data_IF_938579295806
#
_entry.id   IF_938579295806
#
_cell.length_a   1.000
_cell.length_b   1.000
_cell.length_c   1.000
_cell.angle_alpha   90.00
_cell.angle_beta   90.00
_cell.angle_gamma   90.00
#
_symmetry.space_group_name_H-M   'P 1'
#
loop_
_entity.id
_entity.type
_entity.pdbx_description
1 polymer ?
#
# COMPACT_ATOMS: atom_id res chain seq x y z
N UNK A 1 8.81 -17.29 18.27
CA UNK A 1 7.59 -16.60 18.71
C UNK A 1 7.55 -16.51 16.94
N UNK A 2 6.46 -16.38 16.49
CA UNK A 2 6.15 -16.05 14.62
C UNK A 2 6.14 -14.52 14.78
N UNK A 3 7.02 -13.97 14.00
CA UNK A 3 6.76 -12.85 13.56
C UNK A 3 5.46 -12.50 12.54
N UNK A 4 4.49 -11.12 13.21
CA UNK A 4 3.40 -10.71 12.34
C UNK A 4 4.44 -10.11 11.28
N UNK A 5 3.21 -10.16 10.05
CA UNK A 5 3.02 -9.10 8.87
C UNK A 5 2.39 -8.44 9.07
N UNK A 6 2.76 -7.16 8.43
CA UNK A 6 1.97 -5.79 8.56
C UNK A 6 1.69 -5.79 7.23
N UNK A 7 -0.01 -5.42 7.14
CA UNK A 7 -0.02 -4.59 5.87
C UNK A 7 -0.46 -2.85 6.16
N UNK A 8 0.46 -2.33 5.51
CA UNK A 8 0.79 -0.64 5.89
C UNK A 8 -0.18 -0.15 4.65
N UNK A 9 -0.97 0.60 4.99
CA UNK A 9 -1.78 1.46 3.54
C UNK A 9 -1.40 2.92 3.92
N UNK A 10 -0.92 3.56 3.40
CA UNK A 10 -0.63 5.23 3.57
C UNK A 10 -1.83 5.48 2.40
N UNK A 11 -2.16 6.88 2.91
CA UNK A 11 -3.21 7.24 1.66
C UNK A 11 -3.04 9.36 1.62
N UNK A 12 -2.69 10.14 1.06
CA UNK A 12 -3.12 11.31 1.02
C UNK A 12 -3.73 11.35 0.04
N UNK A 13 -5.10 11.99 0.12
CA UNK A 13 -5.36 12.57 -0.93
C UNK A 13 -5.77 14.43 -0.66
N UNK A 14 -6.06 14.85 -2.03
CA UNK A 14 -6.18 16.26 -2.28
C UNK A 14 -7.45 16.54 -1.75
N UNK A 15 -8.45 16.26 -1.20
CA UNK A 15 -9.66 16.50 -0.56
C UNK A 15 -9.44 16.40 1.08
N UNK A 16 -7.93 16.45 1.79
CA UNK A 16 -7.71 16.42 3.06
C UNK A 16 -7.75 15.34 3.74
N UNK A 17 -7.93 13.99 3.10
CA UNK A 17 -7.76 12.59 3.80
C UNK A 17 -6.49 12.36 3.65
N UNK A 18 -5.63 12.41 4.86
CA UNK A 18 -4.37 12.06 4.63
C UNK A 18 -4.32 10.85 5.90
N UNK A 19 -4.09 9.68 5.99
CA UNK A 19 -3.87 8.61 7.41
C UNK A 19 -3.28 7.27 6.61
N UNK A 20 -2.98 6.76 7.50
CA UNK A 20 -2.34 5.57 7.61
C UNK A 20 -3.33 4.19 8.39
N UNK A 21 -3.72 3.04 7.44
CA UNK A 21 -4.15 1.95 8.37
C UNK A 21 -3.11 0.65 8.50
N UNK A 22 -3.58 -0.32 9.47
CA UNK A 22 -2.40 -1.32 9.87
C UNK A 22 -2.86 -2.43 9.99
N UNK A 23 -2.77 -3.29 9.98
CA UNK A 23 -3.53 -4.69 9.68
C UNK A 23 -2.18 -5.35 9.94
N UNK A 24 -2.22 -6.81 10.71
CA UNK A 24 -2.05 -7.57 11.34
C UNK A 24 -2.04 -8.82 10.86
N UNK A 25 -1.35 -9.79 10.39
CA UNK A 25 -1.66 -11.21 9.71
C UNK A 25 -0.24 -12.02 10.22
N UNK A 26 -0.91 -13.13 9.80
CA UNK A 26 0.16 -14.56 10.75
C UNK A 26 0.80 -15.36 8.85
N UNK A 27 -0.08 -14.93 7.94
CA UNK A 27 0.73 -15.35 6.99
C UNK A 27 0.59 -14.84 5.79
N UNK A 28 2.11 -14.84 5.02
CA UNK A 28 2.48 -13.92 3.90
C UNK A 28 1.60 -13.88 2.88
N UNK A 29 0.97 -15.13 2.25
CA UNK A 29 0.31 -15.07 1.52
C UNK A 29 -1.00 -14.79 1.17
N UNK A 30 -1.77 -14.77 2.52
CA UNK A 30 -2.98 -14.06 3.09
C UNK A 30 -2.64 -12.40 3.15
N UNK A 31 -1.75 -12.09 3.66
CA UNK A 31 -1.42 -10.58 3.93
C UNK A 31 -1.00 -10.10 2.37
N UNK A 32 -0.85 -10.45 1.63
CA UNK A 32 0.11 -10.41 0.18
C UNK A 32 -1.37 -10.52 -0.82
N UNK A 33 -2.16 -11.45 -0.39
CA UNK A 33 -3.75 -11.56 -0.93
C UNK A 33 -4.49 -9.89 -0.70
N UNK A 34 -4.67 -9.53 0.40
CA UNK A 34 -5.25 -8.79 1.02
C UNK A 34 -4.81 -7.64 0.28
N UNK A 35 -3.66 -6.97 0.66
CA UNK A 35 -2.56 -6.00 -0.21
C UNK A 35 -2.76 -5.38 -1.22
N UNK A 36 -2.84 -7.15 -2.35
CA UNK A 36 -3.17 -6.53 -3.66
C UNK A 36 -4.66 -6.38 -3.95
N UNK A 37 -5.86 -6.82 -2.91
CA UNK A 37 -7.00 -6.54 -3.28
C UNK A 37 -7.66 -5.02 -2.74
N UNK A 38 -6.91 -4.33 -1.98
CA UNK A 38 -7.11 -3.07 -1.90
C UNK A 38 -6.47 -2.21 -2.71
N UNK A 39 -5.13 -2.69 -3.41
CA UNK A 39 -4.58 -1.51 -4.31
C UNK A 39 -5.54 -2.03 -5.44
N UNK A 40 -6.24 -2.99 -5.68
CA UNK A 40 -7.29 -3.37 -7.12
C UNK A 40 -8.72 -2.33 -6.45
N UNK A 41 -8.80 -2.52 -5.26
CA UNK A 41 -10.27 -1.48 -5.03
C UNK A 41 -10.10 -0.20 -5.26
N UNK A 42 -8.72 0.09 -4.56
CA UNK A 42 -8.41 2.23 -5.12
C UNK A 42 -8.51 2.41 -6.46
N UNK A 43 -7.90 1.30 -7.38
CA UNK A 43 -7.99 1.60 -8.65
C UNK A 43 -9.59 1.24 -9.28
N UNK A 44 -9.96 0.57 -8.94
CA UNK A 44 -11.46 0.49 -9.28
C UNK A 44 -11.91 1.50 -8.87
N UNK A 45 -12.78 2.00 -7.42
CA UNK A 45 -13.14 2.83 -7.03
C UNK A 45 -12.93 4.29 -7.71
N UNK A 46 -11.66 4.04 -8.08
CA UNK A 46 -11.42 5.43 -8.87
C UNK A 46 -11.61 5.49 -10.15
N UNK A 47 -11.73 4.53 -10.81
CA UNK A 47 -11.42 4.28 -12.29
C UNK A 47 -10.10 4.25 -12.79
N UNK A 48 -9.30 4.62 -12.22
CA UNK A 48 -7.91 4.38 -12.61
C UNK A 48 -7.57 3.48 -13.06
N UNK A 49 -6.12 3.05 -13.84
CA UNK A 49 -5.41 2.48 -14.30
C UNK A 49 -3.73 3.08 -14.66
N UNK A 50 -2.86 2.06 -14.55
CA UNK A 50 -1.97 2.00 -15.15
C UNK A 50 -1.40 3.34 -16.09
N UNK A 51 -1.97 3.19 -16.89
CA UNK A 51 -2.22 4.16 -18.07
C UNK A 51 -2.35 5.71 -17.99
N UNK A 52 -2.91 5.99 -16.84
CA UNK A 52 -3.09 7.37 -16.08
C UNK A 52 -2.01 8.06 -15.24
N UNK A 53 -0.72 7.01 -14.81
CA UNK A 53 0.09 7.47 -14.60
C UNK A 53 1.43 7.87 -15.30
N UNK A 54 1.29 8.28 -15.94
CA UNK A 54 2.16 9.09 -17.27
C UNK A 54 2.74 10.12 -17.58
N UNK A 55 2.24 10.86 -16.49
CA UNK A 55 2.93 12.55 -16.37
C UNK A 55 4.02 12.21 -15.97
N UNK A 56 4.85 13.36 -16.19
CA UNK A 56 6.65 13.19 -15.81
C UNK A 56 6.81 13.63 -14.52
N UNK A 57 5.89 13.59 -13.18
CA UNK A 57 5.75 13.24 -12.05
C UNK A 57 4.99 12.28 -11.41
N UNK A 58 4.42 11.50 -12.26
CA UNK A 58 3.41 10.21 -11.38
C UNK A 58 4.51 9.34 -11.30
N UNK A 59 3.99 8.27 -10.23
CA UNK A 59 4.07 6.87 -9.91
C UNK A 59 3.50 6.29 -10.09
N UNK A 60 3.75 4.76 -11.01
CA UNK A 60 2.96 3.75 -10.78
C UNK A 60 3.86 2.90 -10.27
N UNK A 61 4.24 2.08 -9.25
CA UNK A 61 5.11 0.71 -8.87
C UNK A 61 4.09 -0.56 -8.22
N UNK A 62 4.53 -1.39 -8.87
CA UNK A 62 3.88 -3.10 -8.21
C UNK A 62 5.16 -3.86 -8.38
N UNK A 63 5.71 -4.20 -7.21
CA UNK A 63 6.79 -5.11 -6.76
C UNK A 63 6.57 -6.13 -5.91
N UNK A 64 6.61 -7.65 -6.08
CA UNK A 64 6.40 -8.69 -5.41
C UNK A 64 8.18 -9.36 -5.17
N UNK A 65 7.89 -9.78 -4.29
CA UNK A 65 8.98 -11.27 -3.75
C UNK A 65 8.13 -12.30 -2.86
N UNK A 66 8.94 -13.12 -2.43
CA UNK A 66 8.36 -13.57 -1.19
C UNK A 66 8.18 -13.68 0.04
N UNK A 67 8.88 -12.21 -0.19
CA UNK A 67 8.54 -12.02 1.98
C UNK A 67 8.15 -10.85 1.76
N UNK A 68 6.98 -10.04 0.71
CA UNK A 68 6.97 -8.83 0.91
C UNK A 68 6.14 -8.47 -0.35
N UNK A 69 5.08 -7.48 -0.49
CA UNK A 69 4.88 -6.83 -1.89
C UNK A 69 4.49 -5.50 -1.51
N UNK A 70 4.75 -4.64 -2.34
CA UNK A 70 4.31 -3.36 -2.44
C UNK A 70 3.53 -2.79 -3.62
N UNK A 71 2.60 -1.79 -3.61
CA UNK A 71 1.98 -1.03 -4.61
C UNK A 71 2.57 0.49 -4.15
N UNK A 72 2.64 1.06 -5.15
CA UNK A 72 2.97 2.81 -4.82
C UNK A 72 2.44 3.44 -5.81
N UNK A 73 1.61 4.29 -5.27
CA UNK A 73 1.15 5.67 -6.85
C UNK A 73 1.13 6.48 -5.97
N UNK A 74 1.43 7.45 -7.07
CA UNK A 74 1.38 8.83 -7.15
C UNK A 74 0.97 9.71 -8.34
N UNK A 75 -0.45 10.35 -8.18
CA UNK A 75 -0.82 10.91 -9.40
C UNK A 75 -0.88 12.37 -9.05
N UNK A 76 -0.29 13.25 -10.22
CA UNK A 76 0.16 14.64 -9.98
C UNK A 76 -1.18 15.22 -9.93
N UNK A 77 -1.57 15.03 -11.40
CA UNK A 77 -3.10 15.88 -11.72
C UNK A 77 -3.76 16.28 -10.03
N UNK A 78 -3.93 15.41 -9.41
CA UNK A 78 -5.09 15.12 -8.47
C UNK A 78 -4.30 15.35 -6.97
N UNK A 79 -2.89 15.38 -6.98
CA UNK A 79 -2.00 15.64 -6.09
C UNK A 79 -2.41 13.88 -4.87
N UNK A 80 -2.58 12.78 -5.44
CA UNK A 80 -3.30 11.66 -4.91
C UNK A 80 -2.13 10.58 -4.54
N UNK A 81 -2.02 10.40 -3.54
CA UNK A 81 -1.35 9.20 -2.94
C UNK A 81 -1.61 7.95 -2.59
N UNK A 82 -1.38 7.23 -2.82
CA UNK A 82 -1.94 5.46 -2.34
C UNK A 82 -1.28 4.50 -2.43
N UNK A 83 -0.51 4.21 -1.36
CA UNK A 83 0.35 3.22 -1.23
C UNK A 83 -0.10 1.97 0.11
N UNK A 84 0.16 0.58 -0.75
CA UNK A 84 0.17 -0.39 -0.05
C UNK A 84 1.65 -1.21 -0.48
N UNK A 85 1.79 -1.54 1.36
CA UNK A 85 3.05 -2.34 1.86
C UNK A 85 2.80 -3.66 2.52
N UNK A 86 3.36 -4.36 2.55
CA UNK A 86 2.95 -6.03 2.96
C UNK A 86 4.51 -6.35 3.16
N UNK A 87 4.90 -6.75 4.30
CA UNK A 87 6.43 -7.00 4.93
C UNK A 87 5.92 -7.36 6.72
N UNK A 88 7.33 -8.48 6.54
CA UNK A 88 7.32 -9.29 7.91
C UNK A 88 8.03 -8.06 8.76
N UNK A 89 7.48 -7.94 10.46
CA UNK A 89 8.11 -6.92 10.95
C UNK A 89 8.74 -7.56 12.76
N UNK A 90 9.51 -7.18 13.29
CA UNK A 90 9.34 -7.47 14.60
C UNK A 90 8.82 -6.44 15.41
N UNK A 91 7.84 -6.89 16.50
CA UNK A 91 7.67 -5.67 17.41
C UNK A 91 8.28 -5.53 18.89
N UNK A 92 8.67 -4.42 18.46
CA UNK A 92 9.98 -4.14 20.03
C UNK A 92 8.34 -2.99 20.29
N UNK A 93 8.38 -3.21 21.92
CA UNK A 93 7.63 -1.79 22.35
C UNK A 93 8.61 -0.40 22.34
N UNK A 94 8.08 0.57 21.74
CA UNK A 94 8.81 2.03 22.17
C UNK A 94 9.80 1.95 23.58
N UNK A 95 10.73 2.24 23.76
CA UNK A 95 11.73 2.48 24.87
C UNK A 95 11.62 3.77 25.20
N UNK A 96 10.50 4.08 26.53
CA UNK A 96 9.91 5.46 26.56
C UNK A 96 11.32 5.93 27.83
#
# INVERSE_FOLDING_TARGET
>A
MQKPIIVLVEYDFHNGNIDKDVFLFLNMKKAKAFGKNLARQYLENNKLTESDFQGEFDTFEVEEDNSWYSFITWLDSECDKYNVFVYEREFEDAVT
#
